data_IF_872450166768
#
_entry.id   IF_872450166768
#
_cell.length_a   1.000
_cell.length_b   1.000
_cell.length_c   1.000
_cell.angle_alpha   90.00
_cell.angle_beta   90.00
_cell.angle_gamma   90.00
#
_symmetry.space_group_name_H-M   'P 1'
#
loop_
_entity.id
_entity.type
_entity.pdbx_description
1 polymer ?
#
# COMPACT_ATOMS: atom_id res chain seq x y z
N UNK A 1 12.05 -45.47 44.52
CA UNK A 1 11.87 -43.75 43.52
C UNK A 1 11.23 -44.30 42.50
N UNK A 2 10.20 -43.48 42.60
CA UNK A 2 8.48 -43.66 41.86
C UNK A 2 8.67 -43.10 40.86
N UNK A 3 6.84 -43.67 40.02
CA UNK A 3 6.57 -43.22 39.02
C UNK A 3 6.65 -44.24 37.69
N UNK A 4 5.90 -44.83 37.24
CA UNK A 4 4.69 -44.98 35.86
C UNK A 4 5.23 -43.75 34.51
N UNK A 5 5.45 -44.66 33.71
CA UNK A 5 4.62 -44.23 32.57
C UNK A 5 3.99 -45.16 31.38
N UNK A 6 2.35 -44.30 32.07
CA UNK A 6 1.07 -45.31 31.38
C UNK A 6 1.43 -45.00 30.08
N UNK A 7 1.10 -45.96 29.17
CA UNK A 7 0.50 -46.43 27.66
C UNK A 7 -0.68 -45.56 27.49
N UNK A 8 -1.30 -45.34 26.58
CA UNK A 8 -1.45 -46.54 25.20
C UNK A 8 -1.55 -45.58 23.79
N UNK A 9 -2.44 -45.63 22.84
CA UNK A 9 -2.79 -46.84 22.12
C UNK A 9 -3.71 -46.16 20.62
N UNK A 10 -3.30 -47.05 19.92
CA UNK A 10 -4.54 -46.82 18.97
C UNK A 10 -5.98 -47.40 18.93
N UNK A 11 -6.69 -46.10 17.85
CA UNK A 11 -8.30 -46.50 17.70
C UNK A 11 -8.72 -45.72 17.06
N UNK A 12 -8.96 -45.80 15.94
CA UNK A 12 -9.96 -45.22 14.71
C UNK A 12 -11.31 -46.07 14.92
N UNK A 13 -12.31 -45.05 15.12
CA UNK A 13 -14.13 -45.17 14.54
C UNK A 13 -15.06 -45.22 15.42
N UNK A 14 -15.78 -43.79 15.37
CA UNK A 14 -17.76 -43.92 15.17
C UNK A 14 -18.12 -44.10 16.34
N UNK A 15 -18.88 -43.67 16.88
CA UNK A 15 -20.02 -43.44 17.40
C UNK A 15 -20.55 -41.90 16.64
N UNK A 16 -22.00 -41.84 16.90
CA UNK A 16 -22.99 -41.08 15.96
C UNK A 16 -22.83 -40.33 16.86
N UNK A 17 -23.33 -38.80 16.88
CA UNK A 17 -24.15 -38.29 18.17
C UNK A 17 -24.19 -36.50 17.38
N UNK A 18 -25.09 -36.28 17.35
CA UNK A 18 -25.67 -35.25 16.14
C UNK A 18 -25.49 -33.79 17.06
N UNK A 19 -25.05 -32.77 16.33
CA UNK A 19 -25.05 -31.74 16.65
C UNK A 19 -24.55 -31.07 15.69
N UNK A 20 -25.35 -30.72 14.34
CA UNK A 20 -25.14 -29.77 13.26
C UNK A 20 -24.69 -27.91 13.84
N UNK A 21 -24.13 -27.72 14.60
CA UNK A 21 -23.60 -26.22 14.89
C UNK A 21 -23.46 -25.66 13.76
N UNK A 22 -24.82 -25.01 13.32
CA UNK A 22 -24.52 -24.02 12.29
C UNK A 22 -23.53 -23.06 11.70
N UNK A 23 -22.54 -23.89 10.86
CA UNK A 23 -21.07 -22.92 10.17
C UNK A 23 -22.28 -21.21 10.32
N UNK A 24 -21.67 -20.46 11.23
CA UNK A 24 -22.60 -19.19 10.67
C UNK A 24 -21.37 -18.69 9.46
N UNK A 25 -22.84 -18.77 8.77
CA UNK A 25 -22.30 -17.73 7.33
C UNK A 25 -22.18 -16.47 7.66
N UNK A 26 -20.79 -16.27 7.54
CA UNK A 26 -20.23 -14.79 7.63
C UNK A 26 -21.05 -14.22 7.00
N UNK A 27 -22.12 -13.30 8.05
CA UNK A 27 -23.21 -12.26 7.68
C UNK A 27 -22.41 -11.70 6.01
N UNK A 28 -23.42 -11.45 5.29
CA UNK A 28 -23.23 -11.04 3.83
C UNK A 28 -22.37 -9.28 4.49
N UNK A 29 -21.75 -8.92 4.59
CA UNK A 29 -20.77 -7.07 4.83
C UNK A 29 -21.45 -6.66 4.08
N UNK A 30 -22.82 -6.16 3.56
CA UNK A 30 -23.79 -4.88 3.35
C UNK A 30 -22.59 -4.15 2.30
N UNK A 31 -23.26 -3.70 1.22
CA UNK A 31 -22.47 -3.61 -0.24
C UNK A 31 -21.66 -2.45 0.07
N UNK A 32 -20.27 -2.38 0.27
CA UNK A 32 -19.35 -1.50 1.02
C UNK A 32 -19.68 -0.61 -0.30
N UNK A 33 -20.19 0.91 0.23
CA UNK A 33 -19.56 1.82 -0.10
C UNK A 33 -18.44 1.95 -1.07
N UNK A 34 -18.71 2.02 -2.06
CA UNK A 34 -17.44 2.30 -3.29
C UNK A 34 -16.87 2.48 -2.95
N UNK A 35 -15.00 1.85 -2.43
CA UNK A 35 -14.01 2.28 -1.97
C UNK A 35 -13.40 3.44 -3.05
N UNK A 36 -13.10 4.53 -1.72
CA UNK A 36 -12.50 6.25 -2.36
C UNK A 36 -11.59 5.84 -3.33
N UNK A 37 -11.99 6.65 -4.48
CA UNK A 37 -10.35 6.45 -5.09
C UNK A 37 -9.92 8.20 -5.53
N UNK A 38 -8.29 7.96 -5.57
CA UNK A 38 -8.04 9.29 -5.48
C UNK A 38 -8.48 10.11 -7.01
N UNK A 39 -8.43 10.70 -7.44
CA UNK A 39 -8.23 11.80 -8.88
C UNK A 39 -7.30 12.30 -9.12
N UNK A 40 -6.76 12.74 -10.21
CA UNK A 40 -5.42 13.01 -10.55
C UNK A 40 -5.55 14.27 -9.94
N UNK A 41 -6.56 15.33 -10.01
CA UNK A 41 -6.57 16.49 -9.36
C UNK A 41 -5.83 16.46 -7.82
N UNK A 42 -6.44 15.47 -7.13
CA UNK A 42 -6.46 15.24 -5.32
C UNK A 42 -4.98 14.70 -5.21
N UNK A 43 -4.53 13.77 -6.33
CA UNK A 43 -3.44 13.66 -6.10
C UNK A 43 -1.86 14.24 -6.35
N UNK A 44 -2.41 16.02 -7.42
CA UNK A 44 -1.58 16.36 -7.67
C UNK A 44 -1.84 17.34 -6.53
N UNK A 45 -2.65 17.60 -6.24
CA UNK A 45 -3.03 18.67 -4.27
C UNK A 45 -2.01 18.15 -3.57
N UNK A 46 -2.09 16.60 -3.00
CA UNK A 46 -1.25 15.93 -2.34
C UNK A 46 0.09 16.25 -2.60
N UNK A 47 0.45 16.35 -3.52
CA UNK A 47 2.29 16.20 -4.04
C UNK A 47 2.61 17.92 -3.81
N UNK A 48 1.74 18.89 -4.15
CA UNK A 48 2.02 19.92 -3.74
C UNK A 48 1.66 20.42 -2.39
N UNK A 49 0.94 19.94 -1.50
CA UNK A 49 1.35 19.68 -0.25
C UNK A 49 2.39 19.57 0.01
N UNK A 50 3.08 18.32 -0.11
CA UNK A 50 3.88 17.93 0.20
C UNK A 50 4.94 18.82 0.09
N UNK A 51 5.50 19.49 -1.36
CA UNK A 51 6.46 20.47 -1.73
C UNK A 51 6.10 21.78 -1.01
N UNK A 52 5.06 21.97 -0.87
CA UNK A 52 4.74 23.11 0.60
C UNK A 52 5.80 23.05 2.09
N UNK A 53 5.37 21.73 2.10
CA UNK A 53 5.90 21.29 3.49
C UNK A 53 7.45 21.16 3.72
N UNK A 54 8.06 20.83 2.40
CA UNK A 54 9.88 20.93 2.43
C UNK A 54 9.96 22.29 2.03
N UNK A 55 8.86 23.20 1.61
CA UNK A 55 9.73 24.56 1.64
C UNK A 55 9.84 25.51 2.44
N UNK A 56 8.23 25.39 3.76
CA UNK A 56 8.18 25.58 5.11
C UNK A 56 9.29 24.83 6.11
N UNK A 57 10.02 24.04 5.68
CA UNK A 57 11.51 23.51 6.71
C UNK A 57 11.04 22.33 7.62
N UNK A 58 9.67 21.13 6.86
CA UNK A 58 9.01 20.20 7.81
C UNK A 58 10.29 18.77 7.66
N UNK A 59 10.91 19.07 6.21
CA UNK A 59 11.74 17.63 5.49
C UNK A 59 12.86 17.76 6.92
N UNK A 60 13.17 16.67 7.31
CA UNK A 60 13.99 16.08 8.25
C UNK A 60 15.26 15.15 7.33
N UNK A 61 16.17 14.83 7.84
CA UNK A 61 17.28 14.27 6.97
C UNK A 61 16.62 12.83 7.04
N UNK A 62 15.98 11.62 7.98
CA UNK A 62 14.94 10.72 8.19
C UNK A 62 13.72 10.97 7.42
N UNK A 63 13.56 11.74 6.53
CA UNK A 63 11.84 12.49 6.26
C UNK A 63 10.95 13.72 7.00
N UNK A 64 10.11 13.64 7.09
CA UNK A 64 8.98 14.85 7.87
C UNK A 64 8.82 14.36 9.26
N UNK A 65 8.83 15.56 9.52
CA UNK A 65 8.61 15.48 11.13
C UNK A 65 7.59 15.01 11.67
N UNK A 66 7.62 14.78 12.61
CA UNK A 66 6.07 14.28 13.30
C UNK A 66 4.85 15.41 13.53
N UNK A 67 3.69 15.01 12.72
CA UNK A 67 2.80 16.02 12.72
C UNK A 67 2.54 16.09 11.42
N UNK A 68 3.31 16.13 10.21
CA UNK A 68 2.96 16.23 9.16
C UNK A 68 1.77 15.91 8.70
N UNK A 69 1.26 14.54 8.75
CA UNK A 69 -0.29 14.39 7.42
C UNK A 69 -1.17 15.28 8.48
N UNK A 70 -1.57 15.61 9.61
CA UNK A 70 -2.30 16.77 9.82
C UNK A 70 -1.89 17.94 8.89
N UNK A 71 -0.87 18.17 8.89
CA UNK A 71 -0.67 19.57 7.83
C UNK A 71 -1.01 19.07 6.48
N UNK A 72 -0.83 17.98 6.01
CA UNK A 72 -1.41 17.66 4.49
C UNK A 72 -2.99 17.25 4.81
N UNK A 73 -3.41 17.14 5.77
CA UNK A 73 -4.74 16.79 6.10
C UNK A 73 -5.50 18.35 5.55
N UNK A 74 -4.77 19.26 6.39
CA UNK A 74 -5.47 20.63 6.45
C UNK A 74 -5.11 21.60 4.77
N UNK A 75 -4.10 21.52 4.14
CA UNK A 75 -3.51 21.83 3.25
C UNK A 75 -5.05 21.26 2.04
N UNK A 76 -5.36 19.48 1.98
CA UNK A 76 -5.84 19.45 1.44
C UNK A 76 -7.60 19.43 1.62
N UNK A 77 -7.83 20.00 2.81
CA UNK A 77 -8.94 20.59 3.07
C UNK A 77 -9.52 22.18 2.64
N UNK A 78 -8.27 22.70 2.73
CA UNK A 78 -8.04 24.15 1.94
C UNK A 78 -8.40 24.10 0.61
N UNK A 79 -7.49 23.52 0.04
CA UNK A 79 -7.42 23.32 -1.91
C UNK A 79 -8.85 22.39 -2.37
N UNK A 80 -9.11 21.53 -1.41
CA UNK A 80 -10.25 20.72 -2.24
C UNK A 80 -11.20 20.65 -1.14
N UNK A 81 -12.30 22.16 -0.34
CA UNK A 81 -13.63 21.61 0.48
C UNK A 81 -14.14 20.52 0.03
N UNK A 82 -14.63 19.79 1.17
CA UNK A 82 -15.31 18.57 0.71
C UNK A 82 -14.98 17.54 0.25
N UNK A 83 -13.82 17.23 -0.03
CA UNK A 83 -13.12 16.00 -0.44
C UNK A 83 -12.94 15.41 1.05
N UNK A 84 -13.05 15.24 2.21
CA UNK A 84 -12.86 14.40 3.38
C UNK A 84 -11.64 13.36 3.31
N UNK A 85 -10.99 13.67 2.56
CA UNK A 85 -9.64 13.13 3.01
C UNK A 85 -8.99 13.08 4.20
N UNK A 86 -8.50 12.31 4.93
CA UNK A 86 -7.73 12.34 5.87
C UNK A 86 -6.31 11.64 6.35
N UNK A 87 -5.85 12.61 7.07
CA UNK A 87 -4.54 12.38 7.73
C UNK A 87 -4.32 10.78 7.80
N UNK A 88 -5.24 10.10 8.63
CA UNK A 88 -5.46 8.39 8.44
C UNK A 88 -7.01 7.98 8.41
N UNK A 89 -7.13 7.29 7.32
CA UNK A 89 -6.26 6.09 6.75
C UNK A 89 -5.93 7.08 5.32
N UNK A 90 -6.22 7.90 4.73
CA UNK A 90 -6.44 8.15 3.70
C UNK A 90 -5.13 8.18 2.69
N UNK A 91 -4.47 9.80 3.71
CA UNK A 91 -3.33 10.44 2.97
C UNK A 91 -2.19 9.23 3.07
N UNK A 92 -2.29 8.48 4.25
CA UNK A 92 -0.91 7.59 4.65
C UNK A 92 -1.22 6.50 3.89
N UNK A 93 -2.05 5.70 3.58
CA UNK A 93 -2.64 4.67 2.91
C UNK A 93 -2.16 5.41 1.13
N UNK A 94 -1.99 6.25 0.52
CA UNK A 94 -1.38 7.06 -0.78
C UNK A 94 -0.22 6.87 -0.53
N UNK A 95 0.16 7.67 0.19
CA UNK A 95 1.96 7.99 0.39
C UNK A 95 2.39 6.81 0.31
N UNK A 96 1.71 5.48 1.67
CA UNK A 96 2.56 4.33 1.20
C UNK A 96 2.86 3.09 0.09
N UNK A 97 1.59 3.04 -1.11
CA UNK A 97 1.37 2.59 -2.37
C UNK A 97 2.37 3.74 -3.23
N UNK A 98 2.23 4.75 -3.17
CA UNK A 98 3.33 5.83 -4.45
C UNK A 98 4.94 5.07 -3.85
N UNK A 99 5.21 4.98 -2.12
CA UNK A 99 6.70 4.80 -2.23
C UNK A 99 6.37 3.59 -2.79
N UNK A 100 6.20 2.67 -2.05
CA UNK A 100 5.59 1.19 -2.80
C UNK A 100 6.21 0.81 -4.35
N UNK A 101 5.35 1.73 -5.19
CA UNK A 101 5.82 1.86 -6.62
C UNK A 101 6.74 2.78 -7.10
N UNK A 102 7.38 3.64 -6.40
CA UNK A 102 8.66 4.37 -6.67
C UNK A 102 9.53 3.30 -6.25
N UNK A 103 9.70 2.67 -5.03
CA UNK A 103 10.58 1.70 -4.87
C UNK A 103 10.70 0.45 -5.81
N UNK A 104 9.66 0.21 -6.82
CA UNK A 104 9.53 -0.50 -7.50
C UNK A 104 10.14 -0.28 -8.98
N UNK A 105 9.77 0.77 -9.41
CA UNK A 105 10.53 1.65 -10.43
C UNK A 105 12.13 2.14 -10.39
N UNK A 106 12.43 2.45 -9.66
CA UNK A 106 14.03 2.52 -9.15
C UNK A 106 15.02 1.05 -9.31
N UNK A 107 14.15 0.29 -8.76
CA UNK A 107 14.40 -1.16 -8.89
C UNK A 107 14.91 -1.36 -10.02
N UNK A 108 13.59 -1.42 -10.81
CA UNK A 108 13.45 -1.25 -12.34
C UNK A 108 14.87 -1.23 -13.31
N UNK A 109 14.74 0.52 -12.87
CA UNK A 109 16.16 1.37 -13.61
C UNK A 109 17.35 0.95 -13.37
N UNK A 110 17.68 0.54 -12.22
CA UNK A 110 18.96 -0.28 -11.88
C UNK A 110 18.98 -1.28 -12.56
N UNK A 111 18.51 -1.80 -13.72
CA UNK A 111 18.86 -2.90 -14.58
C UNK A 111 18.99 -2.29 -15.85
N UNK A 112 20.46 -2.82 -16.50
CA UNK A 112 20.63 -2.09 -17.48
C UNK A 112 20.33 -2.36 -19.00
N UNK A 113 19.89 -1.99 -19.72
CA UNK A 113 19.07 -1.26 -20.99
C UNK A 113 17.66 -1.09 -20.58
N UNK A 114 17.68 -0.38 -19.65
CA UNK A 114 15.87 -0.26 -18.91
C UNK A 114 16.38 1.48 -18.96
N UNK A 115 15.51 2.15 -19.36
CA UNK A 115 15.42 3.59 -19.14
C UNK A 115 13.89 4.13 -18.86
N UNK A 116 14.12 6.01 -18.75
CA UNK A 116 12.54 6.47 -18.26
C UNK A 116 12.44 7.46 -19.42
N UNK A 117 11.22 7.22 -19.80
CA UNK A 117 10.53 7.93 -21.12
C UNK A 117 9.83 9.44 -20.26
N UNK A 118 10.36 10.25 -19.92
CA UNK A 118 9.65 11.14 -19.62
C UNK A 118 8.45 11.98 -20.00
N UNK A 119 8.37 11.74 -21.05
CA UNK A 119 7.30 12.23 -22.07
C UNK A 119 5.56 11.58 -22.33
N UNK A 120 6.30 10.12 -21.77
CA UNK A 120 5.23 9.11 -21.66
C UNK A 120 4.94 9.01 -20.50
N UNK A 121 5.84 9.09 -19.34
CA UNK A 121 6.11 8.36 -17.92
C UNK A 121 5.95 6.54 -18.35
N UNK A 122 6.78 6.49 -18.85
CA UNK A 122 6.81 4.92 -19.26
C UNK A 122 8.43 4.78 -18.89
N UNK A 123 8.34 3.31 -18.81
CA UNK A 123 9.82 2.47 -18.57
C UNK A 123 9.91 2.12 -19.90
N UNK A 124 11.26 2.43 -20.39
CA UNK A 124 11.34 1.62 -21.96
C UNK A 124 12.85 0.95 -21.76
N UNK A 125 12.98 -0.39 -22.77
CA UNK A 125 13.56 -1.20 -22.49
C UNK A 125 14.64 -0.19 -23.71
N UNK A 126 15.94 0.28 -24.12
CA UNK A 126 16.62 -0.15 -24.66
C UNK A 126 17.43 -0.97 -25.57
N UNK A 127 17.05 -1.17 -26.43
CA UNK A 127 17.57 -2.04 -27.70
C UNK A 127 19.33 -2.16 -28.10
N UNK A 128 20.19 -2.52 -27.31
CA UNK A 128 21.42 -2.92 -28.11
C UNK A 128 21.07 -3.01 -29.23
N UNK A 129 20.91 -2.37 -30.37
CA UNK A 129 21.38 -2.32 -31.73
C UNK A 129 23.08 -2.17 -31.61
N UNK A 130 24.15 -2.55 -31.11
CA UNK A 130 25.00 -2.94 -31.44
C UNK A 130 25.59 -4.36 -31.84
N UNK A 131 25.60 -4.04 -33.18
CA UNK A 131 26.30 -5.28 -34.33
C UNK A 131 25.19 -5.34 -35.24
N UNK A 132 25.89 -4.48 -36.33
CA UNK A 132 25.22 -4.71 -38.13
C UNK A 132 25.99 -3.63 -38.32
N UNK A 133 26.97 -3.42 -38.20
CA UNK A 133 27.94 -2.95 -39.46
C UNK A 133 28.35 -4.19 -40.55
N UNK A 134 27.31 -4.15 -41.86
CA UNK A 134 28.09 -5.32 -42.52
C UNK A 134 29.27 -4.29 -43.89
#
# INVERSE_FOLDING_TARGET
MDSEYVGTGYGNNLDDDGSSRPKRRGVNKERTAPRRTWTSLEEEGLINGLKSLINTGWKCDNGFRNGYLPQLEAHMNRVFPQCNIKAEPHITSKLHVWKKQYSTLVTMMTKSGLGWDESRHMVIVEDDKAGMNL
#
